data_IF_468500789849
#
_entry.id   IF_468500789849
#
_cell.length_a   1.000
_cell.length_b   1.000
_cell.length_c   1.000
_cell.angle_alpha   90.00
_cell.angle_beta   90.00
_cell.angle_gamma   90.00
#
_symmetry.space_group_name_H-M   'P 1'
#
loop_
_entity.id
_entity.type
_entity.pdbx_description
1 polymer ?
#
# COMPACT_ATOMS: atom_id res chain seq x y z
N UNK A 1 36.45 -40.92 81.16
CA UNK A 1 34.65 -40.73 81.19
C UNK A 1 34.38 -39.71 80.29
N UNK A 2 35.26 -38.40 80.29
CA UNK A 2 34.62 -37.24 79.70
C UNK A 2 35.25 -37.35 78.23
N UNK A 3 36.37 -38.39 77.82
CA UNK A 3 36.35 -38.16 75.85
C UNK A 3 35.25 -38.62 75.44
N UNK A 4 34.82 -39.60 75.95
CA UNK A 4 33.64 -40.17 75.21
C UNK A 4 32.52 -39.55 75.22
N UNK A 5 32.42 -38.71 75.93
CA UNK A 5 31.34 -37.22 75.53
C UNK A 5 31.49 -36.03 74.84
N UNK A 6 33.01 -35.80 74.51
CA UNK A 6 33.17 -34.94 73.58
C UNK A 6 33.40 -35.42 72.32
N UNK A 7 33.86 -36.92 72.26
CA UNK A 7 33.94 -37.37 70.96
C UNK A 7 32.39 -37.81 70.44
N UNK A 8 31.53 -37.83 70.97
CA UNK A 8 30.04 -37.91 70.72
C UNK A 8 29.41 -36.61 70.25
N UNK A 9 29.66 -35.26 71.23
CA UNK A 9 29.12 -34.34 70.42
C UNK A 9 30.38 -33.60 69.33
N UNK A 10 31.36 -33.78 69.21
CA UNK A 10 32.50 -33.71 67.83
C UNK A 10 31.16 -34.59 66.84
N UNK A 11 31.22 -35.71 67.02
CA UNK A 11 30.45 -36.44 66.40
C UNK A 11 29.04 -35.69 65.43
N UNK A 12 28.36 -35.53 65.93
CA UNK A 12 26.87 -34.96 65.80
C UNK A 12 27.22 -33.47 65.85
N UNK A 13 28.18 -32.30 66.08
CA UNK A 13 28.49 -31.36 65.56
C UNK A 13 28.60 -31.40 63.94
N UNK A 14 29.67 -32.67 64.06
CA UNK A 14 30.16 -32.73 62.24
C UNK A 14 29.02 -33.40 61.47
N UNK A 15 27.79 -34.35 62.18
CA UNK A 15 26.79 -34.29 61.48
C UNK A 15 25.82 -33.26 61.16
N UNK A 16 26.02 -32.71 62.26
CA UNK A 16 24.79 -31.65 61.88
C UNK A 16 25.58 -30.47 60.92
N UNK A 17 26.36 -30.05 60.51
CA UNK A 17 26.74 -29.05 59.56
C UNK A 17 26.89 -30.07 58.41
N UNK A 18 27.49 -31.51 58.58
CA UNK A 18 27.29 -32.02 57.10
C UNK A 18 26.18 -31.76 56.76
N UNK A 19 24.60 -32.45 57.15
CA UNK A 19 23.26 -32.03 56.76
C UNK A 19 23.13 -31.08 56.37
N UNK A 20 23.42 -29.74 57.12
CA UNK A 20 23.15 -28.63 56.42
C UNK A 20 24.18 -28.10 55.57
N UNK A 21 25.40 -28.44 55.55
CA UNK A 21 26.07 -28.22 53.92
C UNK A 21 25.59 -28.84 52.63
N UNK A 22 24.91 -29.91 53.09
CA UNK A 22 24.31 -30.77 51.90
C UNK A 22 22.98 -30.54 51.51
N UNK A 23 21.49 -29.95 52.45
CA UNK A 23 20.39 -29.21 52.30
C UNK A 23 20.73 -27.51 51.69
N UNK A 24 21.64 -27.33 51.94
CA UNK A 24 22.42 -25.95 51.44
C UNK A 24 22.73 -26.22 49.90
N UNK A 25 23.78 -27.08 49.54
CA UNK A 25 24.08 -27.17 48.17
C UNK A 25 22.67 -28.18 47.53
N UNK A 26 22.05 -28.57 48.01
CA UNK A 26 20.54 -29.34 47.63
C UNK A 26 19.53 -28.14 47.25
N UNK A 27 19.58 -27.35 48.03
CA UNK A 27 18.58 -26.13 47.81
C UNK A 27 19.26 -25.34 46.42
N UNK A 28 20.19 -24.66 46.59
CA UNK A 28 21.09 -24.23 45.47
C UNK A 28 21.68 -24.71 44.15
N UNK A 29 21.50 -26.54 44.05
CA UNK A 29 20.81 -26.98 43.21
C UNK A 29 19.67 -26.73 42.73
N UNK A 30 18.38 -27.11 43.08
CA UNK A 30 17.46 -26.90 43.17
C UNK A 30 17.20 -25.09 42.46
N UNK A 31 17.38 -24.24 43.07
CA UNK A 31 17.33 -22.73 42.51
C UNK A 31 18.19 -22.32 41.12
N UNK A 32 19.32 -23.37 41.18
CA UNK A 32 20.11 -23.47 39.79
C UNK A 32 18.95 -23.65 38.46
N UNK A 33 18.53 -24.79 38.95
CA UNK A 33 17.50 -25.44 37.63
C UNK A 33 16.58 -24.62 37.61
N UNK A 34 15.79 -24.38 38.80
CA UNK A 34 14.87 -23.23 38.18
C UNK A 34 15.12 -21.67 37.53
N UNK A 35 16.39 -21.12 37.87
CA UNK A 35 17.11 -19.87 37.28
C UNK A 35 17.55 -19.97 35.98
N UNK A 36 18.05 -21.62 35.26
CA UNK A 36 18.20 -22.06 33.89
C UNK A 36 16.64 -21.99 33.22
N UNK A 37 15.31 -22.51 34.15
CA UNK A 37 14.13 -22.57 33.48
C UNK A 37 13.58 -21.41 33.45
N UNK A 38 13.81 -20.20 33.79
CA UNK A 38 13.61 -18.96 33.68
C UNK A 38 14.09 -18.27 32.73
N UNK A 39 15.41 -18.28 32.52
CA UNK A 39 16.13 -17.49 31.34
C UNK A 39 15.52 -18.08 30.29
N UNK A 40 15.42 -19.48 30.29
CA UNK A 40 14.89 -19.83 28.76
C UNK A 40 13.40 -19.49 27.96
N UNK A 41 12.69 -19.16 29.29
CA UNK A 41 11.23 -18.21 28.49
C UNK A 41 11.31 -16.93 28.75
N UNK A 42 11.48 -16.87 27.39
CA UNK A 42 12.21 -14.91 26.39
C UNK A 42 10.42 -14.92 25.60
N UNK A 43 9.89 -13.78 25.78
CA UNK A 43 8.95 -13.18 25.00
C UNK A 43 9.22 -14.02 23.79
N UNK A 44 10.43 -13.94 23.13
CA UNK A 44 10.41 -14.22 21.51
C UNK A 44 10.16 -15.85 21.61
N UNK A 45 10.42 -16.68 22.18
CA UNK A 45 10.30 -18.14 22.65
C UNK A 45 8.61 -18.45 22.55
N UNK A 46 8.04 -17.60 23.59
CA UNK A 46 6.53 -17.48 23.64
C UNK A 46 6.26 -17.15 22.63
N UNK A 47 6.25 -15.69 21.34
CA UNK A 47 5.40 -15.83 20.09
C UNK A 47 5.94 -16.55 18.99
N UNK A 48 7.02 -17.60 19.05
CA UNK A 48 7.59 -18.61 18.42
C UNK A 48 6.74 -19.81 18.56
N UNK A 49 6.39 -19.90 19.82
CA UNK A 49 5.39 -21.05 19.93
C UNK A 49 4.13 -20.98 19.73
N UNK A 50 3.76 -19.65 19.69
CA UNK A 50 2.43 -19.27 19.70
C UNK A 50 1.58 -19.29 18.00
N UNK A 51 3.13 -18.68 17.08
CA UNK A 51 3.24 -18.95 15.28
C UNK A 51 3.25 -20.13 15.13
N UNK A 52 3.86 -21.48 16.23
CA UNK A 52 3.77 -23.11 15.38
C UNK A 52 2.54 -23.49 15.62
N UNK A 53 2.04 -23.28 17.34
CA UNK A 53 0.55 -23.98 17.46
C UNK A 53 -0.06 -23.38 16.54
N UNK A 54 -0.48 -22.77 15.71
CA UNK A 54 -1.44 -21.28 15.17
C UNK A 54 -1.14 -22.22 13.39
N UNK A 55 -2.01 -22.89 13.49
CA UNK A 55 -2.07 -23.40 11.88
C UNK A 55 -2.58 -21.98 10.88
N UNK A 56 -2.91 -21.36 11.50
CA UNK A 56 -2.84 -20.44 10.34
C UNK A 56 -2.04 -19.17 10.00
N UNK A 57 -0.68 -19.29 10.47
CA UNK A 57 0.55 -18.01 10.59
C UNK A 57 2.01 -19.20 9.99
N UNK A 58 1.90 -20.40 10.35
CA UNK A 58 2.27 -21.35 9.41
C UNK A 58 2.82 -21.44 8.23
N UNK A 59 1.34 -21.16 7.42
CA UNK A 59 1.76 -21.70 5.93
C UNK A 59 1.67 -20.21 5.75
N UNK A 60 2.52 -20.13 4.86
CA UNK A 60 2.43 -19.36 3.47
C UNK A 60 1.67 -19.38 2.84
N UNK A 61 1.20 -18.90 2.18
CA UNK A 61 0.03 -19.01 0.87
C UNK A 61 0.82 -19.23 -0.45
N UNK A 62 0.84 -19.65 -1.12
CA UNK A 62 1.74 -20.05 -2.41
C UNK A 62 0.94 -19.12 -3.04
N UNK A 63 0.80 -17.50 -3.50
CA UNK A 63 -0.37 -17.65 -5.02
C UNK A 63 0.50 -17.91 -6.07
N UNK A 64 0.26 -18.86 -7.16
CA UNK A 64 -0.07 -18.77 -8.17
C UNK A 64 -0.26 -18.04 -8.52
N UNK A 65 0.57 -17.55 -9.80
CA UNK A 65 -0.54 -16.31 -10.92
C UNK A 65 -1.48 -17.56 -11.30
N UNK A 66 -2.90 -17.23 -11.72
CA UNK A 66 -3.87 -17.73 -12.16
C UNK A 66 -4.19 -16.97 -13.23
N UNK A 67 -3.45 -17.37 -14.79
CA UNK A 67 -4.17 -16.25 -15.98
C UNK A 67 -5.58 -16.24 -16.17
N UNK A 68 -5.82 -15.03 -16.58
CA UNK A 68 -7.63 -15.33 -16.68
C UNK A 68 -7.58 -15.83 -17.88
N UNK A 69 -8.50 -16.28 -18.81
CA UNK A 69 -8.54 -16.71 -20.15
C UNK A 69 -8.50 -16.02 -21.01
N UNK A 70 -8.56 -14.38 -20.94
CA UNK A 70 -8.07 -13.59 -21.71
C UNK A 70 -6.57 -13.19 -22.07
N UNK A 71 -6.19 -13.21 -20.88
CA UNK A 71 -4.39 -13.05 -21.01
C UNK A 71 -3.74 -13.93 -22.23
N UNK A 72 -3.72 -13.11 -22.81
CA UNK A 72 -3.11 -13.60 -24.53
C UNK A 72 -1.35 -12.82 -24.08
N UNK A 73 -0.98 -12.52 -23.66
CA UNK A 73 0.60 -11.68 -23.45
C UNK A 73 1.35 -12.16 -22.91
N UNK A 74 1.96 -13.47 -22.85
CA UNK A 74 3.29 -14.19 -22.01
C UNK A 74 4.71 -13.96 -22.56
N UNK A 75 4.91 -13.10 -23.11
CA UNK A 75 5.94 -12.72 -23.79
C UNK A 75 5.82 -10.72 -23.77
N UNK A 76 6.76 -10.22 -23.42
CA UNK A 76 7.15 -8.46 -23.24
C UNK A 76 7.64 -8.43 -24.86
N UNK A 77 6.43 -7.83 -25.70
CA UNK A 77 6.74 -6.95 -26.96
C UNK A 77 6.74 -5.87 -27.10
N UNK A 78 7.92 -5.09 -27.74
CA UNK A 78 7.85 -3.60 -27.98
C UNK A 78 7.22 -3.10 -29.29
N UNK A 79 6.09 -2.58 -29.15
CA UNK A 79 5.04 -2.03 -30.11
C UNK A 79 5.87 -1.20 -31.53
N UNK A 80 6.21 -0.43 -30.69
CA UNK A 80 6.03 1.17 -31.39
C UNK A 80 7.74 1.24 -31.50
N UNK A 81 8.74 1.26 -32.46
CA UNK A 81 10.33 1.81 -32.24
C UNK A 81 10.32 2.94 -33.15
N UNK A 82 9.26 3.88 -33.63
CA UNK A 82 9.64 4.53 -34.85
C UNK A 82 10.04 6.75 -34.16
N UNK A 83 9.45 6.64 -32.99
CA UNK A 83 10.02 7.76 -32.84
C UNK A 83 10.20 7.68 -31.40
N UNK A 84 11.06 8.31 -30.28
CA UNK A 84 11.32 8.37 -28.65
C UNK A 84 11.65 7.11 -28.33
N UNK A 85 12.39 7.18 -27.42
CA UNK A 85 12.81 6.64 -26.81
C UNK A 85 11.55 5.39 -25.71
N UNK A 86 11.65 3.92 -26.46
CA UNK A 86 10.53 3.01 -26.24
C UNK A 86 9.79 2.95 -24.74
N UNK A 87 8.52 3.09 -24.80
CA UNK A 87 8.47 2.38 -23.32
C UNK A 87 9.15 1.90 -22.53
N UNK A 88 9.14 0.52 -22.81
CA UNK A 88 9.88 -0.49 -22.11
C UNK A 88 11.57 -0.07 -21.73
N UNK A 89 11.99 1.19 -22.09
CA UNK A 89 13.66 1.57 -22.06
C UNK A 89 12.94 2.79 -21.01
N UNK A 90 12.16 3.37 -21.26
CA UNK A 90 12.01 4.44 -19.68
C UNK A 90 11.44 3.33 -18.88
N UNK A 91 10.88 2.63 -18.68
CA UNK A 91 10.57 1.82 -17.67
C UNK A 91 11.49 0.67 -16.93
N UNK A 92 12.28 0.30 -17.79
CA UNK A 92 13.57 -0.54 -17.13
C UNK A 92 14.88 0.75 -16.63
N UNK A 93 14.92 1.87 -17.18
CA UNK A 93 15.96 2.97 -16.29
C UNK A 93 15.01 3.65 -15.68
N UNK A 94 13.69 3.25 -15.17
CA UNK A 94 12.91 3.83 -13.98
C UNK A 94 13.34 2.61 -12.74
N UNK A 95 13.18 1.46 -13.31
CA UNK A 95 13.40 0.12 -12.19
C UNK A 95 14.40 0.15 -11.79
N UNK A 96 15.33 0.15 -12.73
CA UNK A 96 16.91 0.58 -12.38
C UNK A 96 17.47 1.46 -11.47
N UNK A 97 16.72 2.82 -11.84
CA UNK A 97 17.06 3.98 -10.87
C UNK A 97 16.42 3.47 -9.20
N UNK A 98 14.93 2.63 -9.42
CA UNK A 98 14.31 2.29 -8.24
C UNK A 98 15.54 1.74 -7.51
N UNK A 99 15.58 0.61 -7.87
CA UNK A 99 16.52 -0.51 -7.24
C UNK A 99 18.08 0.32 -6.39
N UNK A 100 18.52 1.00 -7.05
CA UNK A 100 19.58 2.01 -6.62
C UNK A 100 18.79 2.63 -5.51
N UNK A 101 18.14 3.62 -5.79
CA UNK A 101 17.59 4.27 -4.56
C UNK A 101 17.59 3.01 -3.14
N UNK A 102 16.74 2.18 -3.26
CA UNK A 102 16.65 1.10 -2.40
C UNK A 102 17.63 0.37 -1.56
N UNK A 103 18.60 0.51 -2.66
CA UNK A 103 20.25 0.06 -2.22
C UNK A 103 20.67 0.39 -1.14
N UNK A 104 20.32 2.49 -1.51
CA UNK A 104 20.95 3.11 -0.35
C UNK A 104 20.04 3.01 0.79
N UNK A 105 19.02 3.03 0.83
CA UNK A 105 18.16 3.42 1.82
C UNK A 105 18.73 1.76 2.82
N UNK A 106 18.33 0.74 2.45
CA UNK A 106 19.14 -0.57 2.89
C UNK A 106 20.09 -0.22 3.59
N UNK A 107 21.10 0.22 2.98
CA UNK A 107 22.31 0.57 3.27
C UNK A 107 22.31 1.41 4.36
N UNK A 108 22.01 2.38 4.18
CA UNK A 108 22.11 3.32 5.17
C UNK A 108 21.52 2.85 6.41
N UNK A 109 20.11 2.66 6.33
CA UNK A 109 18.83 1.86 7.44
C UNK A 109 20.04 0.49 8.22
N UNK A 110 20.47 -0.02 7.57
CA UNK A 110 21.39 -0.93 8.26
C UNK A 110 22.26 -0.63 9.42
N UNK A 111 23.36 0.77 8.97
CA UNK A 111 24.38 1.45 9.79
C UNK A 111 23.50 1.85 10.72
N UNK A 112 22.49 2.72 10.62
CA UNK A 112 21.50 3.04 11.52
C UNK A 112 21.09 2.14 12.27
N UNK A 113 20.19 1.17 12.34
CA UNK A 113 20.22 0.18 13.33
C UNK A 113 20.89 -0.31 14.11
N UNK A 114 21.97 -0.75 13.30
CA UNK A 114 23.60 -0.86 14.34
C UNK A 114 23.66 -0.10 15.30
N UNK A 115 23.92 1.26 14.84
CA UNK A 115 24.38 2.42 15.55
C UNK A 115 23.00 2.34 17.08
N UNK A 116 21.54 2.37 16.24
CA UNK A 116 20.71 2.53 17.58
C UNK A 116 21.13 1.18 18.75
N UNK A 117 20.91 0.12 18.15
CA UNK A 117 20.96 -0.99 18.76
C UNK A 117 22.15 -1.23 19.57
N UNK A 118 23.55 -0.74 19.20
CA UNK A 118 24.95 0.09 20.36
C UNK A 118 24.73 1.08 21.32
N UNK A 119 23.25 1.89 20.94
CA UNK A 119 23.35 2.80 22.26
C UNK A 119 21.93 2.36 22.78
N UNK A 120 20.83 1.47 22.61
CA UNK A 120 20.12 0.62 23.03
C UNK A 120 20.97 -0.27 24.52
N UNK A 121 21.70 -1.01 23.84
CA UNK A 121 22.51 -1.45 25.00
C UNK A 121 22.73 -0.37 26.11
N UNK A 122 23.52 0.34 25.95
CA UNK A 122 24.34 1.10 26.90
C UNK A 122 22.95 2.09 28.19
N UNK A 123 21.86 2.16 27.39
CA UNK A 123 20.43 3.10 28.03
C UNK A 123 19.60 2.21 28.52
N UNK A 124 19.34 2.56 29.70
CA UNK A 124 18.04 1.67 30.31
C UNK A 124 17.18 2.88 31.04
N UNK A 125 15.61 2.37 30.96
CA UNK A 125 14.77 3.45 31.05
C UNK A 125 13.85 4.17 30.20
N UNK A 126 13.46 5.35 30.34
CA UNK A 126 12.72 5.99 29.37
C UNK A 126 13.10 6.59 27.82
N UNK A 127 14.67 6.97 27.83
CA UNK A 127 15.44 6.86 26.88
C UNK A 127 15.03 5.34 26.02
N UNK A 128 15.47 4.23 26.82
CA UNK A 128 15.08 2.73 26.14
C UNK A 128 14.23 2.87 24.84
N UNK A 129 13.24 3.12 25.71
CA UNK A 129 11.98 2.70 25.00
C UNK A 129 11.60 4.02 23.58
N UNK A 130 12.62 5.27 24.02
CA UNK A 130 12.42 6.21 22.53
C UNK A 130 13.53 5.86 21.46
N UNK A 131 14.59 4.70 21.99
CA UNK A 131 15.59 4.72 21.18
C UNK A 131 15.09 3.11 20.24
N UNK A 132 14.07 2.33 21.02
CA UNK A 132 13.45 1.33 20.70
C UNK A 132 12.01 1.32 19.90
N UNK A 133 11.79 2.54 19.49
CA UNK A 133 10.43 2.72 18.67
C UNK A 133 11.32 3.41 17.62
N UNK A 134 12.31 4.15 17.69
CA UNK A 134 13.08 4.74 16.61
C UNK A 134 13.51 3.38 15.77
N UNK A 135 14.24 2.28 16.68
CA UNK A 135 14.55 0.67 16.03
C UNK A 135 13.61 0.44 15.27
N UNK A 136 12.30 0.04 15.53
CA UNK A 136 11.26 -0.50 14.60
C UNK A 136 10.89 0.61 13.78
N UNK A 137 11.09 2.28 13.59
CA UNK A 137 10.54 2.77 12.54
C UNK A 137 11.38 2.28 11.27
N UNK A 138 12.97 2.83 11.77
CA UNK A 138 13.79 2.37 10.54
C UNK A 138 13.58 0.88 10.04
N UNK A 139 13.79 -0.62 10.90
CA UNK A 139 13.00 -1.54 10.30
C UNK A 139 12.31 -1.67 9.75
N UNK A 140 11.18 -0.92 9.44
CA UNK A 140 9.65 -0.56 9.30
C UNK A 140 10.27 -0.29 7.50
N UNK A 141 11.03 0.60 7.15
CA UNK A 141 11.53 1.03 6.27
C UNK A 141 12.52 0.17 5.37
N UNK A 142 13.50 -0.71 5.95
CA UNK A 142 14.42 -1.20 5.81
C UNK A 142 13.39 -2.57 5.06
N UNK A 143 12.58 -2.88 5.41
CA UNK A 143 11.84 -3.89 5.03
C UNK A 143 11.36 -3.10 3.64
N UNK A 144 10.62 -2.32 4.15
CA UNK A 144 9.71 -1.79 2.56
C UNK A 144 10.64 -1.95 1.66
N UNK A 145 11.86 -0.76 1.97
CA UNK A 145 12.89 -1.30 0.48
C UNK A 145 13.35 -2.33 0.18
N UNK A 146 13.50 -3.27 0.97
CA UNK A 146 13.81 -4.79 0.64
C UNK A 146 12.79 -5.62 -0.50
N UNK A 147 11.98 -5.34 0.17
CA UNK A 147 10.53 -5.54 -0.27
C UNK A 147 10.51 -5.03 -2.45
N UNK A 148 10.88 -3.48 -2.27
CA UNK A 148 10.55 -2.89 -3.03
C UNK A 148 11.70 -3.20 -4.28
N UNK A 149 12.86 -3.31 -4.01
CA UNK A 149 13.98 -3.89 -4.75
C UNK A 149 13.65 -5.32 -4.98
N UNK A 150 13.61 -5.95 -4.37
CA UNK A 150 13.32 -7.59 -4.92
C UNK A 150 12.09 -7.07 -6.45
N UNK A 151 10.92 -7.01 -5.62
CA UNK A 151 10.05 -6.13 -6.95
C UNK A 151 10.67 -5.71 -7.99
N UNK A 152 11.47 -4.83 -7.57
CA UNK A 152 12.30 -3.83 -8.97
C UNK A 152 13.35 -4.81 -9.76
N UNK A 153 13.69 -5.47 -9.01
CA UNK A 153 14.77 -6.81 -9.49
C UNK A 153 14.58 -7.84 -10.54
N UNK A 154 12.68 -8.64 -10.02
CA UNK A 154 12.14 -9.06 -10.87
C UNK A 154 11.57 -8.78 -11.78
N UNK A 155 10.82 -7.34 -12.07
CA UNK A 155 10.62 -6.58 -12.88
C UNK A 155 11.81 -6.09 -14.33
N UNK A 156 13.20 -6.17 -14.08
CA UNK A 156 14.38 -5.74 -14.55
C UNK A 156 14.75 -7.04 -15.06
N UNK A 157 14.29 -8.22 -14.77
CA UNK A 157 14.98 -9.52 -14.99
C UNK A 157 14.02 -10.11 -16.06
N UNK A 158 12.98 -9.67 -16.41
CA UNK A 158 11.97 -9.90 -17.45
C UNK A 158 12.33 -8.73 -18.38
N UNK A 159 12.68 -7.64 -18.26
CA UNK A 159 12.93 -6.07 -19.15
C UNK A 159 14.14 -6.39 -19.70
N UNK A 160 15.24 -7.36 -19.33
CA UNK A 160 16.36 -7.26 -19.65
C UNK A 160 16.95 -9.02 -20.80
N UNK A 161 15.88 -9.34 -21.22
CA UNK A 161 15.31 -10.57 -22.17
C UNK A 161 14.79 -9.96 -23.29
N UNK A 162 14.08 -8.54 -23.23
CA UNK A 162 13.36 -8.06 -24.58
C UNK A 162 14.24 -6.56 -24.75
N UNK A 163 14.85 -5.78 -23.14
CA UNK A 163 15.15 -4.83 -23.64
C UNK A 163 16.61 -4.54 -23.70
N UNK A 164 17.48 -4.55 -24.87
CA UNK A 164 18.95 -4.56 -24.45
C UNK A 164 19.79 -3.14 -24.21
N UNK A 165 19.87 -3.64 -22.59
CA UNK A 165 21.39 -2.31 -22.15
C UNK A 165 20.56 -2.16 -20.85
N UNK A 166 19.21 -2.98 -20.42
CA UNK A 166 18.51 -3.33 -18.93
C UNK A 166 20.36 -3.18 -18.16
N UNK A 167 20.62 -4.52 -18.15
CA UNK A 167 21.23 -4.77 -17.32
C UNK A 167 22.85 -3.47 -17.01
N UNK A 168 23.21 -2.56 -17.95
CA UNK A 168 24.13 -1.65 -18.18
C UNK A 168 23.72 -0.39 -17.58
N UNK A 169 22.36 -0.34 -17.68
CA UNK A 169 21.45 1.00 -17.15
C UNK A 169 21.54 0.49 -15.15
N UNK A 170 21.48 -1.01 -15.02
CA UNK A 170 21.15 -1.25 -13.48
C UNK A 170 22.59 -0.95 -12.97
N UNK A 171 23.84 -1.35 -13.72
CA UNK A 171 25.10 -1.74 -13.00
C UNK A 171 25.71 -0.15 -12.72
N UNK A 172 25.04 0.70 -13.63
CA UNK A 172 25.43 2.15 -13.81
C UNK A 172 24.95 3.26 -12.37
N UNK A 173 23.19 2.68 -12.92
CA UNK A 173 22.83 3.45 -11.42
C UNK A 173 23.51 2.59 -10.12
N UNK A 174 23.81 1.53 -9.96
CA UNK A 174 24.39 0.81 -8.56
C UNK A 174 25.62 1.46 -8.75
N UNK A 175 26.34 1.37 -9.09
CA UNK A 175 27.89 2.03 -8.98
C UNK A 175 27.64 3.62 -8.25
N UNK A 176 26.75 4.23 -9.02
CA UNK A 176 26.38 5.65 -8.91
C UNK A 176 26.00 5.56 -6.99
N UNK A 177 25.16 4.73 -6.80
CA UNK A 177 24.73 4.96 -5.83
C UNK A 177 25.81 4.69 -4.85
N UNK A 178 26.38 3.60 -5.17
CA UNK A 178 27.92 2.95 -4.57
C UNK A 178 29.15 4.10 -4.20
N UNK A 179 29.33 5.07 -4.75
CA UNK A 179 29.87 6.21 -4.88
C UNK A 179 29.24 6.97 -4.20
N UNK A 180 28.24 7.35 -4.36
CA UNK A 180 27.18 8.24 -2.77
C UNK A 180 27.25 8.25 -1.92
N UNK A 181 27.18 6.64 -1.44
CA UNK A 181 27.32 6.13 -0.34
C UNK A 181 28.59 6.19 0.18
N UNK A 182 29.88 5.90 -0.32
CA UNK A 182 31.50 5.85 -0.30
C UNK A 182 31.54 7.76 0.39
N UNK A 183 31.44 8.36 -0.74
CA UNK A 183 31.19 10.03 -0.67
C UNK A 183 30.10 10.77 0.75
N UNK A 184 29.42 10.04 1.05
CA UNK A 184 28.66 10.30 2.51
C UNK A 184 29.41 9.47 3.70
N UNK A 185 29.88 8.67 3.79
CA UNK A 185 30.57 7.92 4.77
C UNK A 185 32.01 9.00 5.04
N UNK A 186 32.81 9.16 3.83
CA UNK A 186 33.80 10.06 3.64
C UNK A 186 33.46 11.05 4.65
N UNK A 187 32.26 11.48 4.70
CA UNK A 187 32.17 13.29 5.09
C UNK A 187 31.55 12.83 6.24
N UNK A 188 30.62 11.68 6.71
CA UNK A 188 30.91 11.40 8.19
C UNK A 188 32.12 10.95 9.10
N UNK A 189 33.01 10.79 8.23
CA UNK A 189 34.14 10.18 8.70
C UNK A 189 34.89 11.63 9.17
N UNK A 190 34.93 12.67 8.08
CA UNK A 190 35.45 13.68 8.47
C UNK A 190 34.91 14.44 9.04
N UNK A 191 33.66 14.73 9.37
CA UNK A 191 33.05 15.81 10.36
C UNK A 191 33.52 14.88 12.14
N UNK A 192 33.38 13.65 12.39
CA UNK A 192 34.10 12.79 12.97
C UNK A 192 35.50 13.12 14.03
N UNK A 193 36.31 13.52 12.75
CA UNK A 193 37.08 13.76 12.87
C UNK A 193 37.84 15.18 13.46
N UNK A 194 37.04 16.34 13.21
CA UNK A 194 36.94 17.66 13.68
C UNK A 194 36.28 18.06 15.03
N UNK A 195 35.94 17.13 16.69
CA UNK A 195 35.80 17.17 17.88
C UNK A 195 34.71 17.62 18.16
N UNK A 196 33.84 18.25 17.67
CA UNK A 196 32.98 18.69 17.10
C UNK A 196 31.51 18.06 17.70
N UNK A 197 31.60 17.36 19.28
CA UNK A 197 30.69 16.33 19.18
C UNK A 197 28.96 16.43 19.69
N UNK A 198 28.26 16.79 18.84
CA UNK A 198 26.86 16.92 19.49
C UNK A 198 26.25 15.39 19.53
N UNK A 199 25.51 15.19 20.73
CA UNK A 199 25.28 13.53 20.36
C UNK A 199 23.67 13.50 19.60
N UNK A 200 23.18 14.39 19.35
CA UNK A 200 22.34 14.72 18.60
C UNK A 200 22.71 15.12 16.81
N UNK A 201 23.91 14.65 16.28
CA UNK A 201 24.01 15.02 14.97
C UNK A 201 23.46 13.41 14.54
N UNK A 202 22.63 13.13 14.22
CA UNK A 202 22.19 12.04 13.35
C UNK A 202 20.75 12.51 12.65
N UNK A 203 20.18 13.82 11.70
CA UNK A 203 19.38 14.02 11.70
C UNK A 203 19.01 13.04 10.54
N UNK A 204 17.44 12.20 11.01
CA UNK A 204 16.66 11.67 10.71
C UNK A 204 16.09 12.21 9.17
N UNK A 205 16.48 12.91 8.92
CA UNK A 205 15.78 14.43 7.80
C UNK A 205 16.37 13.30 6.29
N UNK A 206 17.29 12.44 6.28
CA UNK A 206 17.39 11.50 5.15
C UNK A 206 16.41 10.34 5.11
N UNK A 207 15.60 10.36 5.94
CA UNK A 207 14.67 9.78 5.92
C UNK A 207 13.06 10.18 5.99
N UNK A 208 13.15 11.51 6.08
CA UNK A 208 12.19 12.57 6.01
C UNK A 208 11.74 12.77 4.42
N UNK A 209 12.85 12.96 3.93
CA UNK A 209 12.69 12.97 2.44
C UNK A 209 11.95 11.71 1.67
N UNK A 210 11.44 10.63 2.30
CA UNK A 210 10.89 9.25 1.69
C UNK A 210 9.37 10.07 1.70
N UNK A 211 9.07 10.98 1.60
CA UNK A 211 7.56 11.22 1.49
C UNK A 211 6.87 10.89 -0.11
N UNK A 212 5.76 10.39 0.60
CA UNK A 212 4.82 9.26 0.06
C UNK A 212 4.89 9.33 -1.94
N UNK A 213 5.55 9.83 -2.58
CA UNK A 213 4.67 10.14 -3.79
C UNK A 213 5.10 9.42 -4.71
N UNK A 214 5.35 7.63 -4.01
CA UNK A 214 5.05 6.56 -4.91
C UNK A 214 4.07 5.81 -4.26
N UNK A 215 2.75 6.58 -4.98
CA UNK A 215 1.60 5.81 -4.05
C UNK A 215 1.30 4.30 -3.92
N UNK A 216 0.85 4.23 -2.87
CA UNK A 216 0.90 2.66 -2.24
C UNK A 216 0.96 1.92 -3.12
N UNK A 217 2.31 1.10 -2.91
CA UNK A 217 2.25 -0.30 -3.60
C UNK A 217 1.52 -1.40 -3.55
N UNK A 218 0.40 -1.19 -3.10
CA UNK A 218 -0.96 -2.24 -2.85
C UNK A 218 -2.31 -1.21 -3.09
N UNK A 219 -1.90 -0.21 -3.39
CA UNK A 219 -3.24 -0.08 -4.39
C UNK A 219 -3.57 -0.79 -6.17
N UNK A 220 -4.07 -2.01 -6.04
CA UNK A 220 -4.36 -2.56 -7.02
C UNK A 220 -4.61 -1.61 -8.32
N UNK A 221 -3.14 -1.75 -9.63
CA UNK A 221 -3.90 -0.51 -10.56
C UNK A 221 -5.16 -0.88 -11.14
N UNK A 222 -6.19 -0.30 -10.70
CA UNK A 222 -7.44 -0.59 -11.38
C UNK A 222 -7.63 1.00 -12.40
N UNK A 223 -6.74 2.04 -12.00
CA UNK A 223 -5.91 2.29 -13.46
C UNK A 223 -5.36 1.43 -14.51
N UNK A 224 -5.83 0.18 -14.57
CA UNK A 224 -5.56 0.38 -16.22
C UNK A 224 -5.61 0.77 -17.15
N UNK A 225 -4.78 2.16 -17.05
CA UNK A 225 -4.54 2.58 -18.20
C UNK A 225 -4.37 1.97 -19.36
N UNK A 226 -5.29 1.67 -19.92
CA UNK A 226 -5.84 0.92 -20.83
C UNK A 226 -4.48 1.17 -21.87
N UNK A 227 -3.80 0.29 -22.74
CA UNK A 227 -3.02 0.67 -23.84
C UNK A 227 -3.90 1.54 -24.97
N UNK A 228 -4.00 2.46 -24.76
CA UNK A 228 -4.65 3.78 -25.88
C UNK A 228 -4.05 3.25 -27.50
N UNK A 229 -4.32 2.30 -28.27
CA UNK A 229 -3.97 2.35 -29.70
C UNK A 229 -4.23 4.04 -30.32
N UNK A 230 -2.99 4.74 -30.50
CA UNK A 230 -3.37 5.84 -30.85
C UNK A 230 -3.46 6.21 -32.22
N UNK A 231 -3.82 7.04 -33.13
CA UNK A 231 -5.06 7.68 -32.64
C UNK A 231 -6.15 7.59 -32.18
N UNK A 232 -6.22 7.90 -30.84
CA UNK A 232 -7.67 7.61 -30.23
C UNK A 232 -8.55 9.54 -30.35
N UNK A 233 -10.29 8.93 -30.90
CA UNK A 233 -10.56 10.26 -30.84
C UNK A 233 -11.30 10.70 -29.15
N UNK A 234 -11.18 11.40 -29.18
CA UNK A 234 -12.21 12.19 -27.76
C UNK A 234 -13.25 13.47 -28.04
N UNK A 235 -13.90 13.57 -27.27
CA UNK A 235 -14.82 14.55 -27.00
C UNK A 235 -14.66 15.68 -26.23
N UNK A 236 -14.50 16.87 -26.39
CA UNK A 236 -14.61 18.11 -25.47
C UNK A 236 -15.98 18.07 -24.34
N UNK A 237 -15.70 17.53 -23.01
CA UNK A 237 -16.78 17.72 -21.85
C UNK A 237 -17.04 19.10 -21.12
N UNK A 238 -15.80 19.77 -21.94
CA UNK A 238 -15.89 21.62 -20.98
C UNK A 238 -15.02 22.31 -22.08
N UNK A 239 -15.35 23.59 -22.15
CA UNK A 239 -14.59 24.23 -23.07
C UNK A 239 -13.72 24.82 -22.32
N UNK A 240 -12.03 24.90 -22.58
CA UNK A 240 -10.79 25.78 -22.47
C UNK A 240 -10.80 26.46 -23.31
N UNK A 241 -10.53 27.84 -22.62
CA UNK A 241 -8.96 28.89 -23.43
C UNK A 241 -7.89 28.86 -23.35
N UNK A 242 -6.86 28.03 -23.75
CA UNK A 242 -5.42 28.03 -23.86
C UNK A 242 -4.70 29.61 -23.45
N UNK A 243 -3.62 29.58 -22.21
CA UNK A 243 -3.12 30.50 -21.95
C UNK A 243 -2.18 30.82 -22.13
N UNK A 244 -1.43 30.01 -22.43
CA UNK A 244 0.15 29.35 -23.14
C UNK A 244 0.08 29.42 -24.98
N UNK A 245 0.68 29.32 -25.18
CA UNK A 245 1.05 29.15 -26.98
C UNK A 245 1.27 27.93 -27.36
N UNK A 246 1.27 26.77 -26.51
CA UNK A 246 1.10 25.27 -26.51
C UNK A 246 0.24 24.81 -26.23
N UNK A 247 -0.71 25.74 -26.26
CA UNK A 247 -2.10 25.13 -25.30
C UNK A 247 -3.18 25.06 -26.36
N UNK A 248 -4.30 24.23 -26.48
CA UNK A 248 -5.16 24.22 -27.77
C UNK A 248 -6.81 24.86 -27.01
N UNK A 249 -7.46 25.91 -27.58
CA UNK A 249 -8.64 26.81 -27.16
C UNK A 249 -9.68 25.31 -27.70
N UNK A 250 -10.24 25.40 -27.12
CA UNK A 250 -11.06 24.20 -27.15
C UNK A 250 -12.58 24.12 -26.87
N UNK A 251 -13.85 23.79 -27.38
CA UNK A 251 -15.13 24.26 -26.81
C UNK A 251 -15.79 22.72 -26.73
N UNK A 252 -16.90 23.15 -25.74
CA UNK A 252 -17.78 21.74 -25.19
C UNK A 252 -18.79 20.94 -26.28
N UNK A 253 -18.08 19.96 -26.59
CA UNK A 253 -18.55 19.29 -27.93
C UNK A 253 -18.01 18.99 -28.67
N UNK A 254 -16.52 19.71 -28.86
CA UNK A 254 -15.62 19.49 -29.96
C UNK A 254 -15.60 18.01 -30.20
N UNK A 255 -14.73 17.74 -31.02
CA UNK A 255 -14.04 16.36 -31.41
C UNK A 255 -12.55 16.84 -31.87
N UNK A 256 -12.05 15.93 -30.94
CA UNK A 256 -10.53 16.18 -30.83
C UNK A 256 -9.83 14.46 -31.33
N UNK A 257 -8.66 14.95 -31.43
CA UNK A 257 -7.14 13.31 -32.19
C UNK A 257 -6.33 13.42 -31.30
N UNK A 258 -6.17 12.47 -30.48
CA UNK A 258 -5.36 12.13 -29.65
C UNK A 258 -4.15 11.86 -29.96
N UNK A 259 -3.21 12.15 -30.36
CA UNK A 259 -1.60 12.41 -30.78
C UNK A 259 -0.89 11.41 -29.51
N UNK A 260 -0.78 11.78 -28.46
CA UNK A 260 0.05 11.64 -27.71
C UNK A 260 -0.41 11.50 -25.79
N UNK A 261 -0.18 10.54 -25.01
CA UNK A 261 -0.55 11.02 -23.70
C UNK A 261 0.93 11.62 -23.45
N UNK A 262 0.98 13.12 -23.01
CA UNK A 262 1.78 14.00 -22.53
C UNK A 262 2.43 14.02 -21.31
N UNK A 263 4.13 13.96 -21.46
CA UNK A 263 4.77 13.70 -20.45
C UNK A 263 5.06 13.98 -19.31
N UNK A 264 3.43 15.11 -19.25
CA UNK A 264 3.37 15.76 -17.80
C UNK A 264 1.68 15.23 -16.87
N UNK A 265 1.92 14.64 -15.86
CA UNK A 265 0.46 14.65 -15.35
C UNK A 265 -0.49 15.31 -15.58
N UNK A 266 -1.84 14.86 -16.25
CA UNK A 266 -2.80 15.57 -16.42
C UNK A 266 -3.14 16.29 -18.00
N UNK A 267 -2.42 16.53 -18.57
CA UNK A 267 -2.24 17.10 -20.23
C UNK A 267 -1.99 15.95 -21.72
N UNK A 268 -3.10 16.40 -22.14
CA UNK A 268 -3.06 15.52 -23.42
C UNK A 268 -2.63 16.29 -24.81
N UNK A 269 -2.08 15.71 -25.16
CA UNK A 269 -1.09 16.49 -26.85
C UNK A 269 -2.61 15.93 -27.73
N UNK A 270 -3.22 16.66 -28.11
CA UNK A 270 -4.45 16.38 -29.24
C UNK A 270 -4.67 17.85 -30.24
N UNK A 271 -5.17 17.03 -31.57
CA UNK A 271 -5.25 18.02 -32.58
C UNK A 271 -6.27 18.07 -33.12
N UNK A 272 -7.22 19.03 -33.23
CA UNK A 272 -8.46 19.38 -33.75
C UNK A 272 -8.40 19.47 -35.51
N UNK A 273 -9.81 19.39 -35.45
CA UNK A 273 -10.44 18.59 -37.13
C UNK A 273 -9.94 20.29 -38.10
N UNK A 274 -9.27 21.16 -37.50
CA UNK A 274 -8.82 22.05 -38.43
C UNK A 274 -7.32 21.83 -38.64
N UNK A 275 -6.54 20.67 -37.71
CA UNK A 275 -4.90 20.13 -37.93
C UNK A 275 -4.43 21.03 -36.92
N UNK A 276 -4.60 21.70 -36.16
CA UNK A 276 -4.15 22.46 -34.72
C UNK A 276 -3.97 21.67 -34.29
N UNK A 277 -2.40 21.52 -33.10
CA UNK A 277 -2.25 20.66 -32.23
C UNK A 277 -1.68 21.74 -31.08
N UNK A 278 -2.35 20.77 -30.07
CA UNK A 278 -1.53 21.86 -28.47
C UNK A 278 -2.16 20.93 -27.21
N UNK A 279 -2.09 21.43 -26.50
CA UNK A 279 -1.71 20.41 -25.21
C UNK A 279 -3.53 21.05 -24.44
N UNK A 280 -4.41 19.90 -23.91
CA UNK A 280 -5.70 20.29 -23.35
C UNK A 280 -5.56 19.50 -21.68
N UNK A 281 -6.39 20.11 -20.99
CA UNK A 281 -6.21 19.14 -20.00
C UNK A 281 -7.28 17.29 -19.91
N UNK A 282 -6.31 16.64 -19.65
CA UNK A 282 -6.94 15.17 -19.93
C UNK A 282 -8.65 15.39 -18.77
N UNK A 283 -8.92 16.26 -18.07
CA UNK A 283 -10.42 15.91 -17.32
C UNK A 283 -11.73 16.80 -18.19
N UNK A 284 -11.33 17.56 -18.96
CA UNK A 284 -11.60 18.33 -19.92
C UNK A 284 -12.33 17.21 -21.39
N UNK A 285 -11.06 16.50 -21.49
CA UNK A 285 -12.16 15.35 -22.76
C UNK A 285 -12.49 14.25 -22.02
N UNK A 286 -13.57 14.01 -23.09
CA UNK A 286 -13.96 12.47 -23.17
C UNK A 286 -13.58 11.46 -24.15
N UNK A 287 -12.19 10.36 -23.88
CA UNK A 287 -12.80 9.23 -25.14
C UNK A 287 -13.54 8.87 -25.60
N UNK A 288 -13.60 8.56 -26.78
CA UNK A 288 -15.07 7.85 -27.56
C UNK A 288 -14.91 6.54 -27.89
N UNK A 289 -13.34 5.63 -27.78
CA UNK A 289 -13.08 4.43 -27.92
C UNK A 289 -14.06 3.27 -27.30
N UNK A 290 -15.25 3.26 -27.76
CA UNK A 290 -15.26 1.84 -27.38
C UNK A 290 -14.57 0.65 -28.43
N UNK A 291 -14.28 -0.56 -27.72
CA UNK A 291 -13.60 -1.00 -28.31
C UNK A 291 -15.18 -1.52 -29.64
N UNK A 292 -14.14 -1.68 -30.71
CA UNK A 292 -15.75 -1.35 -32.23
C UNK A 292 -15.85 -2.93 -32.23
N UNK A 293 -16.80 -3.24 -31.88
CA UNK A 293 -17.65 -4.62 -32.06
C UNK A 293 -19.28 -3.74 -32.88
N UNK A 294 -19.44 -4.23 -34.14
CA UNK A 294 -20.37 -4.33 -34.78
C UNK A 294 -21.73 -3.48 -34.96
N UNK A 295 -20.91 -3.04 -36.16
CA UNK A 295 -22.37 -1.97 -36.00
C UNK A 295 -23.27 -2.86 -37.34
N UNK A 296 -24.44 -2.70 -36.67
CA UNK A 296 -25.54 -2.95 -37.44
C UNK A 296 -26.95 -2.35 -37.48
N UNK A 297 -26.91 -1.31 -38.12
CA UNK A 297 -28.18 -0.95 -39.20
C UNK A 297 -29.23 0.37 -38.24
N UNK A 298 -29.24 1.83 -38.42
CA UNK A 298 -30.24 2.51 -38.72
C UNK A 298 -31.31 2.41 -38.20
N UNK A 299 -32.25 3.64 -37.51
CA UNK A 299 -32.87 4.24 -38.45
C UNK A 299 -33.00 5.55 -37.82
N UNK A 300 -33.91 6.49 -38.89
CA UNK A 300 -33.91 7.73 -38.69
C UNK A 300 -35.15 8.56 -38.54
N UNK A 301 -35.23 9.83 -38.28
CA UNK A 301 -36.22 11.01 -37.53
C UNK A 301 -36.99 10.80 -37.64
N UNK A 302 -37.94 11.70 -37.06
CA UNK A 302 -38.02 12.93 -37.24
C UNK A 302 -39.15 13.72 -35.75
N UNK A 303 -39.24 15.01 -35.90
CA UNK A 303 -39.79 16.48 -35.41
C UNK A 303 -40.13 16.31 -33.94
N UNK A 304 -39.50 16.74 -32.90
CA UNK A 304 -39.78 18.28 -32.15
C UNK A 304 -41.22 18.07 -31.26
N UNK A 305 -41.28 18.21 -30.21
CA UNK A 305 -42.30 19.46 -29.81
C UNK A 305 -41.52 19.43 -28.55
N UNK A 306 -41.30 21.14 -27.43
CA UNK A 306 -41.27 21.29 -26.41
C UNK A 306 -41.68 20.84 -25.42
N UNK A 307 -40.44 20.45 -23.99
CA UNK A 307 -41.04 20.85 -22.98
C UNK A 307 -39.43 20.69 -22.12
N UNK A 308 -38.93 21.89 -21.66
CA UNK A 308 -38.27 22.15 -20.09
C UNK A 308 -38.03 20.73 -19.53
N UNK A 309 -36.65 20.04 -19.52
CA UNK A 309 -36.76 19.62 -17.86
C UNK A 309 -35.22 18.96 -18.16
N UNK A 310 -34.26 19.58 -17.04
CA UNK A 310 -32.94 18.80 -16.47
C UNK A 310 -32.86 17.81 -16.55
N UNK A 311 -31.51 17.23 -16.85
CA UNK A 311 -31.36 15.88 -16.27
C UNK A 311 -29.36 15.60 -16.44
N UNK A 312 -29.39 15.88 -14.61
CA UNK A 312 -27.72 15.81 -14.24
C UNK A 312 -27.92 14.09 -14.20
N UNK A 313 -26.91 13.55 -15.13
CA UNK A 313 -26.41 12.21 -14.74
C UNK A 313 -25.69 12.01 -13.44
N UNK A 314 -26.48 10.82 -13.05
CA UNK A 314 -26.45 10.59 -11.95
C UNK A 314 -25.08 9.43 -11.47
N UNK A 315 -24.23 10.37 -10.67
CA UNK A 315 -23.21 9.46 -10.16
C UNK A 315 -23.56 8.29 -9.00
N UNK A 316 -23.26 7.72 -8.58
CA UNK A 316 -23.50 6.17 -7.94
C UNK A 316 -24.51 5.99 -6.92
N UNK A 317 -25.97 5.56 -7.12
CA UNK A 317 -26.74 6.00 -6.39
C UNK A 317 -27.16 4.63 -5.16
N UNK A 318 -26.24 4.59 -4.19
CA UNK A 318 -26.01 3.40 -3.15
C UNK A 318 -27.19 4.01 -2.20
N UNK A 319 -27.60 2.89 -1.56
CA UNK A 319 -28.00 2.76 0.03
C UNK A 319 -27.04 2.67 0.76
N UNK A 320 -26.94 3.02 1.79
CA UNK A 320 -26.20 3.00 3.33
C UNK A 320 -27.30 2.57 4.14
N UNK A 321 -26.77 1.72 5.48
CA UNK A 321 -27.53 1.12 6.60
C UNK A 321 -26.97 1.87 7.65
N UNK A 322 -27.78 2.22 8.55
CA UNK A 322 -27.02 2.97 9.46
C UNK A 322 -27.11 1.58 10.49
N UNK A 323 -25.52 2.00 11.21
CA UNK A 323 -24.90 0.98 12.19
C UNK A 323 -25.72 1.27 13.42
N UNK A 324 -25.87 2.70 13.61
CA UNK A 324 -26.29 3.16 15.09
C UNK A 324 -27.46 4.35 14.80
N UNK A 325 -28.33 4.30 15.75
CA UNK A 325 -29.18 5.13 15.62
C UNK A 325 -28.70 6.95 15.75
N UNK A 326 -29.05 7.84 15.32
CA UNK A 326 -28.12 9.39 15.22
C UNK A 326 -29.50 10.19 14.85
N UNK A 327 -29.31 10.99 16.09
CA UNK A 327 -30.02 12.22 15.86
C UNK A 327 -29.48 13.40 15.82
N UNK A 328 -30.21 14.51 15.19
CA UNK A 328 -29.52 15.52 14.14
C UNK A 328 -29.92 16.87 14.70
N UNK A 329 -28.56 17.31 15.70
CA UNK A 329 -28.05 18.65 15.93
C UNK A 329 -27.93 19.96 15.51
N UNK A 330 -28.15 19.73 14.12
CA UNK A 330 -28.58 20.99 13.36
C UNK A 330 -29.68 20.16 12.13
N UNK A 331 -30.59 21.59 11.75
CA UNK A 331 -31.73 21.80 10.58
C UNK A 331 -31.20 21.14 8.94
N UNK A 332 -29.81 21.21 9.44
CA UNK A 332 -29.18 20.75 7.82
C UNK A 332 -29.01 18.90 8.06
N UNK A 333 -28.88 18.11 9.23
CA UNK A 333 -28.54 16.82 9.42
C UNK A 333 -29.68 16.14 9.51
N UNK A 334 -29.85 14.83 9.21
CA UNK A 334 -30.98 13.88 9.13
C UNK A 334 -30.69 12.74 10.65
N UNK A 335 -31.79 13.20 10.53
CA UNK A 335 -32.34 11.68 12.08
C UNK A 335 -32.49 10.67 11.65
N UNK A 336 -32.02 9.39 12.12
CA UNK A 336 -32.67 8.57 11.52
C UNK A 336 -32.44 7.18 12.77
N UNK A 337 -33.01 6.03 12.73
CA UNK A 337 -32.74 4.87 13.63
C UNK A 337 -31.77 3.76 13.28
N UNK A 338 -30.94 2.81 14.14
CA UNK A 338 -30.21 1.53 13.70
C UNK A 338 -30.91 1.06 13.16
N UNK A 339 -30.41 0.40 11.68
CA UNK A 339 -31.12 -0.38 11.18
C UNK A 339 -31.72 0.37 9.53
N UNK A 340 -31.43 1.82 9.48
CA UNK A 340 -32.70 2.54 8.93
C UNK A 340 -31.51 2.19 7.38
N UNK A 341 -32.31 2.20 6.52
CA UNK A 341 -31.67 2.89 5.05
C UNK A 341 -31.82 3.77 4.39
N UNK A 342 -30.90 4.71 4.09
CA UNK A 342 -30.80 6.23 3.51
C UNK A 342 -29.87 5.98 1.93
N UNK A 343 -30.99 6.34 1.14
CA UNK A 343 -30.19 6.65 -0.23
C UNK A 343 -29.61 7.67 -0.30
N UNK A 344 -28.31 7.37 -0.39
CA UNK A 344 -27.31 8.37 -1.44
C UNK A 344 -27.50 9.30 -2.08
N UNK A 345 -27.16 10.69 -1.82
CA UNK A 345 -27.26 11.80 -2.56
C UNK A 345 -25.96 12.39 -3.22
N UNK A 346 -25.20 12.71 -2.54
CA UNK A 346 -23.63 12.92 -2.22
C UNK A 346 -22.97 12.17 -1.15
N UNK A 347 -21.72 11.75 -1.98
CA UNK A 347 -20.62 11.32 -0.87
C UNK A 347 -19.58 12.67 -1.71
N UNK A 348 -19.12 13.50 -0.84
CA UNK A 348 -17.65 14.78 -1.49
C UNK A 348 -16.70 13.61 -1.02
N UNK A 349 -16.10 12.51 -1.97
CA UNK A 349 -14.66 12.50 -1.85
C UNK A 349 -13.55 13.04 -3.19
N UNK A 350 -12.46 13.93 -2.31
CA UNK A 350 -12.16 14.80 -2.94
C UNK A 350 -11.63 16.26 -3.10
N UNK A 351 -12.31 16.87 -1.58
CA UNK A 351 -11.60 18.06 -1.17
C UNK A 351 -12.53 18.12 0.14
N UNK A 352 -10.93 18.04 1.61
CA UNK A 352 -11.47 17.82 2.72
C UNK A 352 -12.88 17.28 3.07
N UNK A 353 -12.77 15.95 2.92
CA UNK A 353 -13.42 14.96 3.87
C UNK A 353 -13.64 15.04 5.56
N UNK A 354 -15.19 15.92 5.34
CA UNK A 354 -15.13 16.74 6.99
C UNK A 354 -16.06 15.55 7.76
N UNK A 355 -16.11 14.69 7.13
CA UNK A 355 -16.92 13.08 7.58
C UNK A 355 -18.45 12.89 7.35
N UNK A 356 -19.20 13.78 6.87
CA UNK A 356 -20.41 13.81 6.80
C UNK A 356 -20.79 13.66 5.12
N UNK A 357 -21.91 13.05 5.31
CA UNK A 357 -22.20 12.51 3.64
C UNK A 357 -23.89 12.82 3.55
N UNK A 358 -24.30 13.26 2.53
CA UNK A 358 -25.71 13.58 2.30
C UNK A 358 -26.58 12.24 1.59
N UNK A 359 -27.64 12.18 2.83
CA UNK A 359 -28.90 11.48 1.98
C UNK A 359 -30.15 11.74 2.09
N UNK A 360 -31.47 11.02 1.73
CA UNK A 360 -32.43 10.91 1.79
C UNK A 360 -33.32 9.37 2.47
N UNK A 361 -33.72 10.28 4.14
CA UNK A 361 -34.86 9.15 4.26
C UNK A 361 -36.14 9.68 4.31
N UNK A 362 -36.97 9.00 4.11
CA UNK A 362 -38.55 8.69 4.04
C UNK A 362 -39.24 10.16 3.83
N UNK A 363 -38.59 10.76 2.24
CA UNK A 363 -38.13 11.94 1.48
C UNK A 363 -37.98 13.94 2.27
N UNK A 364 -37.26 13.75 3.59
CA UNK A 364 -36.03 14.15 4.04
C UNK A 364 -34.72 14.20 3.65
N UNK A 365 -33.99 15.30 3.46
CA UNK A 365 -32.65 15.08 2.36
C UNK A 365 -31.96 16.16 3.59
N UNK A 366 -30.78 15.76 4.34
CA UNK A 366 -29.96 16.38 5.35
C UNK A 366 -28.52 14.96 5.17
N UNK A 367 -27.72 16.10 5.67
CA UNK A 367 -26.14 15.51 6.03
C UNK A 367 -26.18 14.72 7.29
N UNK A 368 -25.34 13.31 7.31
CA UNK A 368 -24.98 12.59 8.50
C UNK A 368 -23.68 11.86 8.47
N UNK A 369 -22.82 11.31 9.77
CA UNK A 369 -21.87 10.98 9.71
C UNK A 369 -21.49 9.50 9.27
N UNK A 370 -20.62 9.69 8.12
CA UNK A 370 -20.21 8.66 7.38
C UNK A 370 -20.06 7.38 8.32
N UNK A 371 -19.06 7.54 9.44
CA UNK A 371 -18.81 6.95 10.32
C UNK A 371 -20.23 5.52 11.02
N UNK A 372 -21.40 6.29 10.97
CA UNK A 372 -22.71 5.98 11.88
C UNK A 372 -23.43 4.70 10.66
N UNK A 373 -22.80 4.77 9.88
CA UNK A 373 -23.59 3.50 8.58
C UNK A 373 -22.76 2.85 7.20
N UNK A 374 -22.94 2.20 7.13
CA UNK A 374 -22.17 1.29 6.37
C UNK A 374 -22.81 1.48 5.16
N UNK A 375 -22.02 1.26 3.63
CA UNK A 375 -22.69 1.64 2.42
C UNK A 375 -23.00 -0.38 2.10
N UNK A 376 -24.45 -0.32 1.57
CA UNK A 376 -24.76 -1.54 0.58
C UNK A 376 -24.75 -1.25 -0.52
N UNK A 377 -23.84 -1.97 -1.68
CA UNK A 377 -24.16 -2.16 -2.94
C UNK A 377 -25.08 -2.99 -3.10
N UNK A 378 -25.94 -2.34 -4.12
CA UNK A 378 -27.23 -3.09 -4.40
C UNK A 378 -27.15 -4.46 -5.62
N UNK A 379 -26.30 -5.18 -5.43
CA UNK A 379 -26.74 -6.32 -6.00
C UNK A 379 -28.22 -6.96 -6.04
N UNK A 380 -28.59 -6.53 -7.30
CA UNK A 380 -29.95 -7.09 -7.69
C UNK A 380 -28.93 -8.63 -8.75
N UNK A 381 -29.79 -8.96 -7.97
CA UNK A 381 -29.89 -10.72 -8.86
C UNK A 381 -29.63 -11.76 -7.51
N UNK A 382 -30.49 -12.01 -6.00
CA UNK A 382 -30.45 -13.14 -5.49
C UNK A 382 -31.93 -13.58 -5.65
N UNK A 383 -32.69 -13.74 -6.26
CA UNK A 383 -34.51 -14.64 -5.71
C UNK A 383 -34.54 -15.55 -6.89
N UNK A 384 -33.83 -16.21 -7.25
CA UNK A 384 -34.60 -17.82 -7.66
C UNK A 384 -33.37 -18.83 -7.37
N UNK A 385 -33.16 -19.84 -6.52
CA UNK A 385 -33.04 -21.60 -6.51
C UNK A 385 -33.41 -21.87 -5.45
N UNK A 386 -34.42 -22.04 -4.84
CA UNK A 386 -34.57 -23.23 -4.00
C UNK A 386 -36.12 -23.57 -4.26
N UNK A 387 -35.93 -24.14 -5.22
CA UNK A 387 -37.21 -25.75 -5.72
C UNK A 387 -36.43 -26.52 -6.68
N UNK A 388 -35.40 -27.20 -6.05
CA UNK A 388 -34.79 -28.23 -6.69
C UNK A 388 -33.96 -29.19 -6.13
N UNK A 389 -34.65 -29.77 -4.91
CA UNK A 389 -34.25 -30.91 -3.64
C UNK A 389 -35.29 -31.56 -3.11
N UNK A 390 -36.23 -31.87 -4.09
CA UNK A 390 -37.34 -32.69 -3.22
C UNK A 390 -37.66 -33.67 -3.99
N UNK A 391 -37.12 -34.55 -4.85
CA UNK A 391 -37.49 -36.17 -5.37
C UNK A 391 -36.29 -36.68 -5.32
N UNK A 392 -35.76 -37.57 -4.16
CA UNK A 392 -35.65 -38.83 -4.21
C UNK A 392 -35.31 -39.58 -3.01
N UNK A 393 -35.91 -39.95 -2.19
CA UNK A 393 -36.51 -40.48 -1.13
C UNK A 393 -37.35 -41.72 -1.30
N UNK A 394 -38.11 -42.52 -1.90
CA UNK A 394 -38.82 -43.51 -2.22
C UNK A 394 -37.69 -44.63 -3.02
N UNK A 395 -37.11 -45.62 -1.92
CA UNK A 395 -37.18 -46.62 -2.16
C UNK A 395 -38.85 -47.41 -2.44
N UNK A 396 -39.45 -48.77 -3.45
CA UNK A 396 -39.68 -50.22 -2.77
C UNK A 396 -38.65 -50.99 -3.66
N UNK A 397 -38.37 -51.66 -2.86
CA UNK A 397 -38.62 -53.65 -3.15
C UNK A 397 -37.29 -54.05 -4.12
#
# INVERSE_FOLDING_TARGET
>A
MDGDIYDALRSHLTLLCGTEMDTNLSTHKQYSKIWDSVIKVTREKNIQQFLQESVSFSKSTEFTLQPAPRDKVSSLQEVCALQAEGCLVKEAKKWATKAAKDYKIITHGERALQMLESRLKLLSGETGLSVEQKITEVQDSVRKALLSRVKAEARLALLSHTVTGTELWLHNAMNQAEEELESERRLSEQRKSTEDFSEDEFDLTDFEDYDDENGDIFADPVSASGVFVYPAACRVIYGYQACQSDELSIMEGEELQVIEDGDMEDWLKVCNSCGQVGYVPERYVQFLCLPAEDAAQLDSSFSSTSSTCNKEKAGSRGVVRALYSYQAQSAEELSFQEGALIHLIRCRHGEVDDGFWEGELNGQIGVFPSLVVELIHDEGEEEKQEEEVRVDCLFPE
#
